data_IF_110739762184
#
_entry.id   IF_110739762184
#
_cell.length_a   1.000
_cell.length_b   1.000
_cell.length_c   1.000
_cell.angle_alpha   90.00
_cell.angle_beta   90.00
_cell.angle_gamma   90.00
#
_symmetry.space_group_name_H-M   'P 1'
#
loop_
_entity.id
_entity.type
_entity.pdbx_description
1 polymer ?
#
# COMPACT_ATOMS: atom_id res chain seq x y z
N UNK A 1 4.83 19.00 16.57
CA UNK A 1 5.08 18.75 15.04
C UNK A 1 6.29 19.27 15.34
N UNK A 2 6.40 17.52 14.72
CA UNK A 2 7.91 17.32 14.41
C UNK A 2 7.99 17.07 13.01
N UNK A 3 8.84 17.26 11.97
CA UNK A 3 9.32 17.51 10.41
C UNK A 3 8.25 16.29 10.12
N UNK A 4 8.50 15.42 10.58
CA UNK A 4 8.12 13.80 10.03
C UNK A 4 6.39 13.90 9.97
N UNK A 5 5.77 14.80 10.80
CA UNK A 5 4.25 14.73 10.73
C UNK A 5 3.96 15.36 9.25
N UNK A 6 4.84 16.27 8.36
CA UNK A 6 4.32 16.41 7.26
C UNK A 6 5.12 15.92 6.05
N UNK A 7 5.70 14.50 6.60
CA UNK A 7 6.37 14.30 5.40
C UNK A 7 5.90 12.32 5.45
N UNK A 8 4.88 12.34 4.63
CA UNK A 8 4.14 11.10 4.40
C UNK A 8 4.51 10.27 2.70
N UNK A 9 4.65 8.91 2.81
CA UNK A 9 4.54 7.95 1.37
C UNK A 9 3.16 8.76 0.63
N UNK A 10 3.10 8.76 -0.26
CA UNK A 10 1.72 9.36 -0.80
C UNK A 10 1.37 8.00 -1.16
N UNK A 11 1.91 6.72 -1.51
CA UNK A 11 1.17 5.46 -1.93
C UNK A 11 0.40 5.26 -0.53
N UNK A 12 0.57 5.50 0.86
CA UNK A 12 -0.06 5.19 2.16
C UNK A 12 -1.69 5.40 2.31
N UNK A 13 -1.63 6.14 1.60
CA UNK A 13 -3.49 6.60 1.62
C UNK A 13 -4.28 5.41 0.19
N UNK A 14 -3.39 5.14 -1.11
CA UNK A 14 -3.88 4.74 -1.66
C UNK A 14 -3.85 3.10 -1.38
N UNK A 15 -2.78 2.51 -1.02
CA UNK A 15 -2.61 1.03 -0.24
C UNK A 15 -3.84 0.86 0.85
N UNK A 16 -4.30 2.01 1.45
CA UNK A 16 -4.98 1.83 2.40
C UNK A 16 -6.49 1.59 2.26
N UNK A 17 -6.82 2.88 0.66
CA UNK A 17 -8.14 3.01 0.48
C UNK A 17 -8.24 1.23 -0.84
N UNK A 18 -7.08 1.09 -1.17
CA UNK A 18 -7.62 -0.52 -2.28
C UNK A 18 -7.45 -1.40 -1.06
N UNK A 19 -6.29 -1.35 -0.67
CA UNK A 19 -6.89 -2.77 0.92
C UNK A 19 -7.95 -2.86 1.64
N UNK A 20 -8.95 -1.52 1.55
CA UNK A 20 -9.92 -1.38 2.22
C UNK A 20 -11.25 -2.30 0.88
N UNK A 21 -11.08 -2.04 -0.16
CA UNK A 21 -11.79 -2.34 -1.22
C UNK A 21 -11.31 -3.89 -1.49
N UNK A 22 -10.37 -4.49 -1.72
CA UNK A 22 -10.15 -5.85 -1.69
C UNK A 22 -10.03 -6.99 -0.38
N UNK A 23 -10.09 -6.24 0.62
CA UNK A 23 -10.86 -7.19 1.99
C UNK A 23 -12.29 -6.99 2.07
N UNK A 24 -13.37 -6.35 0.96
CA UNK A 24 -14.36 -5.95 1.12
C UNK A 24 -15.18 -7.45 1.64
N UNK A 25 -15.61 -7.52 2.48
CA UNK A 25 -16.33 -8.43 2.97
C UNK A 25 -15.56 -9.73 3.91
N UNK A 26 -14.34 -9.29 4.48
CA UNK A 26 -13.48 -10.07 5.29
C UNK A 26 -13.55 -8.93 6.16
N UNK A 27 -13.00 -9.66 7.30
CA UNK A 27 -12.57 -8.50 8.60
C UNK A 27 -11.43 -9.67 9.42
N UNK A 28 -10.12 -9.60 8.38
CA UNK A 28 -8.75 -9.68 8.99
C UNK A 28 -8.39 -9.15 10.23
N UNK A 29 -8.01 -9.22 11.31
CA UNK A 29 -7.16 -8.38 12.48
C UNK A 29 -6.24 -7.19 12.14
N UNK A 30 -6.26 -6.75 12.77
CA UNK A 30 -5.99 -5.19 12.76
C UNK A 30 -4.11 -5.36 12.24
N UNK A 31 -4.11 -6.10 12.87
CA UNK A 31 -1.50 -6.97 13.07
C UNK A 31 -1.97 -7.21 11.23
N UNK A 32 -2.85 -7.85 10.85
CA UNK A 32 -2.75 -8.49 9.73
C UNK A 32 -2.97 -7.35 8.31
N UNK A 33 -3.94 -6.43 8.96
CA UNK A 33 -3.78 -5.19 7.87
C UNK A 33 -3.09 -4.77 7.67
N UNK A 34 -1.99 -4.29 8.90
CA UNK A 34 -1.00 -3.36 9.05
C UNK A 34 0.10 -3.94 8.49
N UNK A 35 0.38 -5.36 8.69
CA UNK A 35 1.31 -6.16 7.63
C UNK A 35 1.40 -6.37 6.25
N UNK A 36 -0.25 -6.48 5.74
CA UNK A 36 -0.39 -5.96 3.80
C UNK A 36 0.01 -4.55 4.11
N UNK A 37 -0.37 -3.54 4.57
CA UNK A 37 0.12 -2.54 3.92
C UNK A 37 1.62 -2.38 4.23
N UNK A 38 2.24 -2.80 5.72
CA UNK A 38 3.93 -2.74 4.85
C UNK A 38 4.20 -3.23 3.91
N UNK A 39 3.90 -4.64 3.93
CA UNK A 39 4.20 -5.45 2.38
C UNK A 39 4.24 -4.62 1.04
N UNK A 40 2.82 -4.15 0.83
CA UNK A 40 2.23 -3.69 -0.19
C UNK A 40 3.54 -2.00 -0.50
N UNK A 41 3.65 -1.47 0.88
CA UNK A 41 4.66 0.00 0.62
C UNK A 41 5.63 -0.39 0.24
N UNK A 42 6.02 -1.16 0.53
CA UNK A 42 7.75 -2.03 0.22
C UNK A 42 8.25 -2.29 -1.32
N UNK A 43 7.13 -2.80 -2.18
CA UNK A 43 6.24 -3.23 -2.86
C UNK A 43 6.96 -2.32 -3.88
N UNK A 44 6.22 -0.84 -3.61
CA UNK A 44 6.42 0.19 -4.15
C UNK A 44 7.13 1.31 -4.23
N UNK A 45 7.73 2.00 -5.09
CA UNK A 45 9.00 2.62 -5.11
C UNK A 45 8.61 3.76 -3.88
N UNK A 46 9.99 4.46 -3.03
CA UNK A 46 9.64 5.59 -2.24
C UNK A 46 9.16 6.26 -3.15
N UNK A 47 7.97 7.37 -2.54
CA UNK A 47 7.53 9.17 -2.82
C UNK A 47 7.19 9.83 -1.55
N UNK A 48 7.96 10.22 -1.13
CA UNK A 48 7.61 10.94 0.25
C UNK A 48 7.29 12.36 -0.22
N UNK A 49 6.04 13.45 0.12
CA UNK A 49 5.37 14.18 -0.20
C UNK A 49 5.66 15.24 1.28
N UNK A 50 5.65 16.61 1.03
CA UNK A 50 5.58 17.14 1.81
C UNK A 50 4.14 18.21 2.32
N UNK A 51 3.64 18.17 0.88
CA UNK A 51 2.31 18.91 0.73
C UNK A 51 1.52 18.02 0.11
N UNK A 52 0.14 17.95 0.43
CA UNK A 52 -0.95 17.33 -0.56
C UNK A 52 -0.77 18.07 -1.57
N UNK A 53 -0.16 19.65 -1.51
CA UNK A 53 -1.41 20.45 -2.71
C UNK A 53 0.10 20.23 -3.67
N UNK A 54 1.65 19.81 -3.78
CA UNK A 54 2.24 19.59 -4.68
C UNK A 54 1.99 18.81 -5.48
N UNK A 55 1.38 17.41 -5.39
CA UNK A 55 1.13 15.97 -6.23
C UNK A 55 0.12 16.49 -7.76
N UNK A 56 -1.28 17.02 -7.09
CA UNK A 56 -2.02 17.57 -7.79
C UNK A 56 -1.79 18.35 -8.48
N UNK A 57 -0.43 19.15 -9.10
CA UNK A 57 -0.20 19.84 -10.01
C UNK A 57 0.79 19.25 -11.16
N UNK A 58 1.31 18.14 -10.20
CA UNK A 58 2.42 17.11 -11.11
C UNK A 58 1.87 16.11 -11.74
N UNK A 59 1.36 15.59 -11.32
CA UNK A 59 0.46 13.94 -11.91
C UNK A 59 -0.53 14.55 -13.08
N UNK A 60 0.19 13.62 -14.64
CA UNK A 60 -0.91 13.40 -15.30
C UNK A 60 -1.76 12.50 -15.16
N UNK A 61 -3.16 12.17 -15.12
CA UNK A 61 -3.91 11.29 -15.26
C UNK A 61 -3.62 9.85 -15.61
N UNK A 62 -2.62 10.16 -16.77
CA UNK A 62 -1.94 8.42 -16.80
C UNK A 62 -1.40 8.25 -15.75
N UNK A 63 -0.51 8.89 -15.21
CA UNK A 63 0.49 8.50 -14.12
C UNK A 63 -0.33 8.00 -12.75
N UNK A 64 -1.60 8.56 -12.66
CA UNK A 64 -2.04 8.34 -11.62
C UNK A 64 -2.76 7.28 -11.74
N UNK A 65 -2.97 6.63 -12.43
CA UNK A 65 -3.92 5.41 -13.17
C UNK A 65 -2.50 4.60 -13.38
N UNK A 66 -1.36 4.38 -14.00
CA UNK A 66 -0.72 3.56 -13.37
C UNK A 66 -0.05 3.33 -12.13
N UNK A 67 0.16 4.28 -11.22
CA UNK A 67 0.26 4.33 -9.95
C UNK A 67 -0.90 3.69 -9.02
N UNK A 68 -2.14 3.96 -9.94
CA UNK A 68 -3.20 2.76 -9.32
C UNK A 68 -2.98 1.31 -9.15
N UNK A 69 -3.17 1.25 -10.68
CA UNK A 69 -2.67 -0.18 -10.99
C UNK A 69 -1.62 -0.89 -10.05
N UNK A 70 -0.37 -0.28 -10.18
CA UNK A 70 0.80 -1.03 -9.27
C UNK A 70 0.22 -0.96 -7.61
N UNK A 71 -0.35 -0.37 -7.27
CA UNK A 71 -0.99 -0.50 -5.81
C UNK A 71 -1.87 -1.29 -5.60
N UNK A 72 -2.75 -1.58 -6.82
CA UNK A 72 -3.74 -2.59 -6.99
C UNK A 72 -2.65 -4.06 -6.82
N UNK A 73 -1.90 -4.44 -7.56
CA UNK A 73 -1.21 -5.42 -7.70
C UNK A 73 -0.38 -5.51 -6.33
N UNK A 74 0.12 -4.50 -5.76
CA UNK A 74 1.36 -5.15 -5.15
C UNK A 74 0.12 -5.28 -3.35
N UNK A 75 -0.92 -4.31 -3.20
CA UNK A 75 -1.95 -5.22 -2.33
C UNK A 75 -2.13 -6.53 -2.41
N UNK A 76 -2.90 -6.95 -3.78
CA UNK A 76 -3.06 -8.42 -4.28
C UNK A 76 -1.76 -8.80 -3.69
N UNK A 77 -0.48 -8.82 -3.64
CA UNK A 77 0.52 -9.91 -3.45
C UNK A 77 0.63 -9.62 -2.20
N UNK A 78 0.44 -8.28 -1.77
CA UNK A 78 0.88 -8.58 -0.01
C UNK A 78 -0.50 -9.31 0.75
N UNK A 79 -1.62 -9.62 0.50
CA UNK A 79 -3.07 -10.13 0.85
C UNK A 79 -2.51 -11.69 0.72
N UNK A 80 -2.50 -11.86 -0.74
CA UNK A 80 -1.41 -13.51 -0.80
C UNK A 80 -0.66 -13.72 0.14
N UNK A 81 0.30 -12.79 0.47
CA UNK A 81 1.24 -13.27 1.10
C UNK A 81 0.77 -13.54 2.83
N UNK A 82 -0.08 -13.17 3.22
CA UNK A 82 -0.17 -12.84 4.59
C UNK A 82 -1.58 -13.79 5.02
N UNK A 83 -2.46 -13.34 3.96
CA UNK A 83 -3.73 -14.90 4.36
C UNK A 83 -3.36 -16.21 3.66
N UNK A 84 -3.14 -17.24 4.75
CA UNK A 84 -2.14 -18.37 4.45
C UNK A 84 -3.41 -19.32 4.22
N UNK A 85 -4.01 -19.37 2.92
CA UNK A 85 -4.71 -21.06 2.66
C UNK A 85 -3.13 -21.49 1.78
N UNK A 86 -2.38 -20.89 1.14
CA UNK A 86 -0.68 -21.50 0.73
C UNK A 86 0.35 -21.22 1.50
N UNK A 87 0.81 -20.74 2.57
CA UNK A 87 2.22 -20.74 2.88
C UNK A 87 3.07 -22.00 3.32
N UNK A 88 2.41 -22.75 2.11
CA UNK A 88 3.76 -24.24 2.43
C UNK A 88 5.18 -23.65 2.16
N UNK A 89 6.08 -23.91 3.41
CA UNK A 89 7.63 -24.24 3.47
C UNK A 89 8.50 -22.99 1.99
N UNK A 90 8.65 -21.81 3.30
CA UNK A 90 9.82 -20.97 3.01
C UNK A 90 9.94 -19.93 4.04
N UNK A 91 10.65 -20.70 5.08
CA UNK A 91 11.53 -20.55 6.28
C UNK A 91 12.18 -21.17 6.47
N UNK A 92 12.98 -22.28 6.22
CA UNK A 92 14.18 -23.32 6.34
C UNK A 92 15.09 -22.87 5.59
N UNK A 93 16.07 -22.05 6.22
CA UNK A 93 17.64 -22.84 5.90
C UNK A 93 18.04 -21.64 6.47
#
# INVERSE_FOLDING_TARGET
>A
MTVLDNMYNYYERMVIEELALQLEGREPDQDKVCDMACVALNSLPPRYIRHSVDMAFFLQADDLRKMRDAVAESVREAIRKITPEHADSASGS
#
